data_IF_594720230423
#
_entry.id   IF_594720230423
#
_cell.length_a   1.000
_cell.length_b   1.000
_cell.length_c   1.000
_cell.angle_alpha   90.00
_cell.angle_beta   90.00
_cell.angle_gamma   90.00
#
_symmetry.space_group_name_H-M   'P 1'
#
loop_
_entity.id
_entity.type
_entity.pdbx_description
1 polymer ?
#
# COMPACT_ATOMS: atom_id res chain seq x y z
N UNK A 1 -6.96 -8.96 -36.54
CA UNK A 1 -7.29 -7.69 -36.18
C UNK A 1 -7.67 -7.38 -34.51
N UNK A 2 -8.88 -8.46 -34.09
CA UNK A 2 -9.22 -8.27 -32.55
C UNK A 2 -7.97 -8.97 -31.96
N UNK A 3 -7.45 -9.81 -31.94
CA UNK A 3 -5.99 -10.23 -31.25
C UNK A 3 -5.18 -9.47 -31.21
N UNK A 4 -4.87 -9.32 -32.45
CA UNK A 4 -3.61 -7.61 -32.78
C UNK A 4 -3.74 -6.35 -31.56
N UNK A 5 -4.84 -6.16 -31.47
CA UNK A 5 -5.73 -5.00 -30.62
C UNK A 5 -5.58 -5.41 -29.04
N UNK A 6 -6.05 -6.84 -29.09
CA UNK A 6 -5.88 -6.84 -27.36
C UNK A 6 -4.43 -7.07 -27.00
N UNK A 7 -3.39 -7.34 -27.62
CA UNK A 7 -2.04 -7.01 -27.55
C UNK A 7 -1.57 -6.11 -27.11
N UNK A 8 -2.11 -5.35 -27.84
CA UNK A 8 -1.60 -3.69 -27.64
C UNK A 8 -2.39 -3.17 -26.31
N UNK A 9 -3.56 -3.72 -26.36
CA UNK A 9 -4.29 -2.97 -25.15
C UNK A 9 -3.82 -3.69 -23.73
N UNK A 10 -3.17 -4.76 -23.94
CA UNK A 10 -2.67 -5.47 -22.63
C UNK A 10 -0.83 -4.99 -22.57
N UNK A 11 -0.32 -4.35 -23.72
CA UNK A 11 0.62 -3.83 -23.84
C UNK A 11 1.01 -2.21 -22.77
N UNK A 12 -0.24 -1.68 -23.37
CA UNK A 12 -0.16 -0.08 -22.83
C UNK A 12 -0.64 -0.73 -21.27
N UNK A 13 -1.63 -1.17 -20.57
CA UNK A 13 -2.07 -1.45 -19.22
C UNK A 13 -0.89 -2.45 -18.82
N UNK A 14 0.21 -3.14 -19.16
CA UNK A 14 1.69 -2.96 -18.34
C UNK A 14 2.31 -1.69 -18.73
N UNK A 15 2.41 -1.47 -19.28
CA UNK A 15 3.05 0.29 -19.48
C UNK A 15 2.80 1.13 -18.37
N UNK A 16 1.03 1.32 -18.07
CA UNK A 16 0.57 1.76 -16.93
C UNK A 16 0.93 1.54 -15.55
N UNK A 17 0.79 0.13 -15.20
CA UNK A 17 1.35 -0.99 -13.92
C UNK A 17 2.71 -0.50 -13.77
N UNK A 18 3.42 -0.23 -14.70
CA UNK A 18 4.71 -0.20 -14.71
C UNK A 18 5.48 1.38 -13.94
N UNK A 19 4.11 2.67 -15.08
CA UNK A 19 4.53 4.15 -14.27
C UNK A 19 3.96 3.83 -13.04
N UNK A 20 3.36 3.55 -12.76
CA UNK A 20 2.25 3.23 -11.13
C UNK A 20 3.53 2.88 -10.31
N UNK A 21 4.09 1.58 -10.74
CA UNK A 21 4.98 0.74 -9.60
C UNK A 21 6.07 2.20 -9.41
N UNK A 22 5.96 2.57 -10.61
CA UNK A 22 8.14 3.34 -10.55
C UNK A 22 7.45 4.61 -9.86
N UNK A 23 6.14 5.39 -9.75
CA UNK A 23 5.84 6.87 -9.29
C UNK A 23 5.61 6.24 -7.70
N UNK A 24 5.03 5.54 -6.79
CA UNK A 24 4.88 4.51 -5.67
C UNK A 24 6.31 4.49 -4.83
N UNK A 25 7.47 3.74 -5.63
CA UNK A 25 8.24 3.56 -5.33
C UNK A 25 9.38 4.78 -5.36
N UNK A 26 9.53 5.64 -6.22
CA UNK A 26 10.19 7.25 -6.05
C UNK A 26 9.59 7.64 -4.59
N UNK A 27 8.44 8.03 -4.70
CA UNK A 27 7.46 8.50 -3.62
C UNK A 27 7.61 7.91 -2.22
N UNK A 28 7.81 6.46 -2.28
CA UNK A 28 7.84 5.73 -1.00
C UNK A 28 9.51 6.16 -0.58
N UNK A 29 10.82 6.55 -1.75
CA UNK A 29 12.24 6.68 -1.26
C UNK A 29 12.05 8.64 -0.95
N UNK A 30 11.02 9.21 -0.88
CA UNK A 30 11.00 10.61 -0.50
C UNK A 30 10.55 10.38 0.90
N UNK A 31 9.78 8.96 1.39
CA UNK A 31 9.14 9.70 2.71
C UNK A 31 7.46 9.48 2.11
N UNK A 32 6.90 10.15 0.98
CA UNK A 32 5.71 10.37 1.03
C UNK A 32 4.99 9.35 0.78
N UNK A 33 4.66 8.40 2.00
CA UNK A 33 3.74 7.40 2.21
C UNK A 33 2.79 7.36 1.65
N UNK A 34 1.67 8.00 2.59
CA UNK A 34 0.42 8.66 1.89
C UNK A 34 0.06 8.15 0.46
N UNK A 35 0.79 8.88 -0.31
CA UNK A 35 0.91 8.73 -1.99
C UNK A 35 1.06 7.54 -2.55
N UNK A 36 2.49 7.51 -2.08
CA UNK A 36 3.19 6.14 -2.75
C UNK A 36 2.28 4.87 -2.48
N UNK A 37 1.72 4.73 -1.44
CA UNK A 37 0.84 3.90 -0.90
C UNK A 37 -0.58 3.71 -2.03
N UNK A 38 -1.11 4.73 -2.17
CA UNK A 38 -2.31 4.88 -3.65
C UNK A 38 -1.92 4.20 -5.31
N UNK A 39 -0.42 4.79 -5.49
CA UNK A 39 0.13 4.56 -6.64
C UNK A 39 0.39 2.96 -6.42
N UNK A 40 1.11 2.21 -4.98
CA UNK A 40 0.84 0.81 -5.13
C UNK A 40 0.15 -0.16 -5.30
N UNK A 41 -1.16 0.47 -4.39
CA UNK A 41 -2.22 -0.46 -4.58
C UNK A 41 -2.64 -0.53 -5.85
N UNK A 42 -2.89 0.56 -6.63
CA UNK A 42 -3.38 0.15 -8.17
C UNK A 42 -2.72 -0.43 -8.87
N UNK A 43 -1.14 -0.16 -9.00
CA UNK A 43 -0.50 -0.66 -9.13
C UNK A 43 -0.58 -2.35 -9.21
N UNK A 44 -0.53 -2.71 -7.73
CA UNK A 44 -0.52 -4.08 -7.59
C UNK A 44 -2.05 -4.82 -7.89
N UNK A 45 -3.43 -3.92 -8.36
CA UNK A 45 -4.61 -4.34 -8.93
C UNK A 45 -4.55 -4.62 -10.06
N UNK A 46 -4.31 -3.49 -10.96
CA UNK A 46 -3.61 -3.83 -12.18
C UNK A 46 -3.04 -4.58 -12.71
N UNK A 47 -1.53 -5.08 -11.94
CA UNK A 47 -0.96 -5.99 -12.43
C UNK A 47 -1.66 -7.43 -12.06
N UNK A 48 -2.65 -7.63 -11.05
CA UNK A 48 -2.92 -8.81 -10.92
C UNK A 48 -3.95 -9.41 -12.18
N UNK A 49 -4.81 -8.41 -12.65
CA UNK A 49 -5.25 -8.60 -14.01
C UNK A 49 -4.42 -9.05 -14.92
N UNK A 50 -3.13 -8.44 -15.06
CA UNK A 50 -2.48 -8.96 -16.32
C UNK A 50 -2.10 -10.04 -16.10
N UNK A 51 -1.49 -10.74 -14.71
CA UNK A 51 -0.61 -12.23 -14.28
C UNK A 51 -2.46 -12.83 -14.56
N UNK A 52 -3.40 -12.72 -14.56
CA UNK A 52 -4.42 -13.95 -15.10
C UNK A 52 -4.39 -14.23 -16.48
N UNK A 53 -3.81 -13.27 -17.20
CA UNK A 53 -3.88 -13.62 -18.51
C UNK A 53 -2.27 -14.35 -19.02
N UNK A 54 -1.51 -14.48 -18.25
CA UNK A 54 -0.15 -15.28 -18.27
C UNK A 54 0.88 -14.96 -17.29
N UNK A 55 2.05 -15.46 -16.51
CA UNK A 55 2.64 -15.27 -15.40
C UNK A 55 3.72 -14.07 -16.59
N UNK A 56 4.03 -14.25 -17.49
CA UNK A 56 4.88 -12.84 -18.14
C UNK A 56 4.50 -11.90 -18.38
N UNK A 57 3.19 -11.32 -18.48
CA UNK A 57 2.81 -10.34 -18.76
C UNK A 57 2.62 -9.13 -17.78
N UNK A 58 3.11 -9.43 -16.25
CA UNK A 58 3.03 -8.75 -15.06
C UNK A 58 4.61 -8.30 -14.41
N UNK A 59 4.57 -7.78 -13.70
CA UNK A 59 5.65 -7.62 -12.57
C UNK A 59 5.28 -8.58 -11.59
N UNK A 60 6.69 -8.51 -10.74
CA UNK A 60 7.03 -9.31 -9.39
C UNK A 60 5.73 -8.90 -8.89
N UNK A 61 4.29 -9.68 -8.09
CA UNK A 61 3.69 -9.90 -7.30
C UNK A 61 4.98 -9.33 -5.94
N UNK A 62 5.77 -9.94 -5.24
CA UNK A 62 6.34 -10.18 -4.39
C UNK A 62 6.63 -8.33 -4.10
N UNK A 63 7.45 -8.36 -5.30
CA UNK A 63 7.65 -7.06 -5.02
C UNK A 63 6.79 -5.66 -4.96
N UNK A 64 5.71 -5.96 -5.32
CA UNK A 64 4.08 -4.79 -5.28
C UNK A 64 3.89 -5.04 -4.05
N UNK A 65 3.70 -5.99 -3.47
CA UNK A 65 3.34 -6.59 -2.19
C UNK A 65 4.11 -5.98 -0.99
N UNK A 66 5.50 -6.03 -0.78
CA UNK A 66 6.44 -5.97 -0.18
C UNK A 66 6.35 -4.14 -0.28
N UNK A 67 6.23 -3.21 -1.32
CA UNK A 67 6.37 -1.77 -0.69
C UNK A 67 5.04 -0.95 -0.45
N UNK A 68 3.76 -2.21 -0.64
CA UNK A 68 2.06 -1.84 -0.60
C UNK A 68 2.95 -1.97 1.31
N UNK A 69 2.98 -3.20 1.52
CA UNK A 69 3.09 -3.58 2.78
C UNK A 69 4.03 -2.52 3.91
N UNK A 70 5.19 -2.06 3.06
CA UNK A 70 5.91 -1.15 3.71
C UNK A 70 5.61 0.10 4.29
N UNK A 71 4.58 1.07 2.73
CA UNK A 71 4.19 1.96 3.19
C UNK A 71 2.88 1.79 4.26
N UNK A 72 2.08 1.01 3.98
CA UNK A 72 1.10 0.44 5.77
C UNK A 72 1.46 0.68 6.75
N UNK A 73 2.50 -0.25 7.04
CA UNK A 73 3.33 -0.16 8.50
C UNK A 73 3.93 1.34 8.60
N UNK A 74 4.46 2.16 7.98
CA UNK A 74 5.05 3.25 7.64
C UNK A 74 3.85 4.56 8.27
N UNK A 75 2.83 4.01 7.74
CA UNK A 75 1.21 5.07 7.67
C UNK A 75 1.07 5.13 9.07
N UNK A 76 1.18 3.95 9.39
CA UNK A 76 0.74 3.08 10.60
C UNK A 76 1.48 3.56 11.82
N UNK A 77 2.48 3.44 11.99
CA UNK A 77 3.77 4.12 12.70
C UNK A 77 3.53 5.59 12.99
N UNK A 78 3.62 6.46 11.82
CA UNK A 78 2.61 7.77 12.08
C UNK A 78 1.61 8.03 12.39
N UNK A 79 0.69 7.41 12.27
CA UNK A 79 -0.70 7.39 12.77
C UNK A 79 -0.64 7.27 14.23
N UNK A 80 -0.02 5.92 14.95
CA UNK A 80 0.68 5.99 16.24
C UNK A 80 1.47 7.27 17.29
N UNK A 81 2.01 7.74 16.11
CA UNK A 81 2.73 8.72 17.02
C UNK A 81 2.20 10.05 17.10
N UNK A 82 1.19 9.90 15.86
CA UNK A 82 0.27 11.26 16.18
C UNK A 82 -0.59 11.30 17.18
N UNK A 83 -1.01 9.88 17.65
CA UNK A 83 -2.15 9.47 18.47
C UNK A 83 -1.31 9.81 19.61
N UNK A 84 -0.37 9.27 19.95
CA UNK A 84 0.70 9.06 21.07
C UNK A 84 1.00 10.83 21.76
N UNK A 85 1.32 11.81 20.81
CA UNK A 85 2.06 13.40 20.90
C UNK A 85 0.27 13.79 21.44
N UNK A 86 -0.40 13.41 21.50
CA UNK A 86 -1.72 13.41 22.75
C UNK A 86 -2.56 14.65 22.25
N UNK A 87 -1.62 15.65 21.66
CA UNK A 87 -2.58 17.26 21.04
C UNK A 87 -3.99 16.85 20.58
N UNK A 88 -4.73 17.12 20.47
CA UNK A 88 -6.34 17.46 19.93
C UNK A 88 -5.96 17.30 18.31
N UNK A 89 -5.24 18.01 18.00
CA UNK A 89 -5.14 18.57 16.06
C UNK A 89 -3.77 17.17 15.70
N UNK A 90 -2.51 16.70 16.44
CA UNK A 90 -2.13 15.69 16.01
C UNK A 90 -2.89 13.97 16.06
N UNK A 91 -3.37 13.57 17.21
CA UNK A 91 -5.01 12.75 17.92
C UNK A 91 -5.95 12.75 16.51
N UNK A 92 -6.31 13.84 16.09
CA UNK A 92 -7.03 13.60 14.56
C UNK A 92 -6.86 13.28 13.49
N UNK A 93 -5.03 14.01 12.98
CA UNK A 93 -4.04 14.01 11.82
C UNK A 93 -4.25 12.02 11.70
N UNK A 94 -3.77 11.90 13.26
CA UNK A 94 -3.45 10.13 13.28
C UNK A 94 -4.63 9.19 13.13
N UNK A 95 -5.59 9.80 13.30
CA UNK A 95 -6.71 8.95 13.14
C UNK A 95 -7.53 9.05 12.06
N UNK A 96 -6.96 9.93 11.39
CA UNK A 96 -7.65 10.29 9.87
C UNK A 96 -6.75 9.57 9.18
N UNK A 97 -5.17 9.74 9.07
CA UNK A 97 -4.63 8.43 8.03
C UNK A 97 -4.83 6.82 8.34
N UNK A 98 -5.36 6.80 10.04
CA UNK A 98 -5.73 5.71 9.92
C UNK A 98 -7.00 4.88 9.29
N UNK A 99 -8.07 5.90 9.54
CA UNK A 99 -9.08 5.47 8.63
C UNK A 99 -9.42 5.72 6.99
N UNK A 100 -8.67 6.78 6.64
CA UNK A 100 -8.50 7.57 5.15
C UNK A 100 -7.61 6.09 4.62
N UNK A 101 -6.31 5.88 5.02
CA UNK A 101 -5.05 4.97 4.35
C UNK A 101 -4.91 3.57 4.85
N UNK A 102 -4.75 3.69 5.97
CA UNK A 102 -4.60 2.09 6.90
C UNK A 102 -5.73 1.47 6.66
N UNK A 103 -6.61 1.54 7.19
CA UNK A 103 -8.08 0.43 7.35
C UNK A 103 -8.84 0.45 5.87
N UNK A 104 -8.65 1.06 4.86
CA UNK A 104 -8.96 0.62 3.60
C UNK A 104 -8.05 -0.22 3.06
N UNK A 105 -6.81 -0.03 3.32
CA UNK A 105 -5.88 -0.68 2.19
C UNK A 105 -5.87 -1.93 3.10
N UNK A 106 -6.02 -2.38 4.26
CA UNK A 106 -5.93 -3.87 4.96
C UNK A 106 -7.17 -4.91 4.06
N UNK A 107 -7.88 -4.51 3.56
CA UNK A 107 -8.73 -5.62 2.76
C UNK A 107 -7.55 -6.34 1.72
N UNK A 108 -7.20 -5.29 1.25
CA UNK A 108 -5.95 -5.29 -0.29
C UNK A 108 -4.74 -6.42 0.23
N UNK A 109 -4.38 -6.92 1.45
CA UNK A 109 -3.68 -7.21 2.07
C UNK A 109 -4.12 -8.65 2.41
N UNK A 110 -5.29 -8.73 2.66
CA UNK A 110 -5.91 -9.84 3.63
C UNK A 110 -6.36 -10.96 2.25
N UNK A 111 -6.89 -10.58 1.13
CA UNK A 111 -7.01 -10.89 -0.16
C UNK A 111 -5.72 -11.03 -0.68
N UNK A 112 -4.76 -11.08 0.10
CA UNK A 112 -3.27 -11.72 -0.75
C UNK A 112 -3.63 -12.97 -1.26
N UNK A 113 -3.11 -13.34 -2.67
CA UNK A 113 -3.18 -14.88 -2.59
C UNK A 113 -1.81 -15.97 -2.00
N UNK A 114 -2.68 -17.68 -1.19
CA UNK A 114 -1.54 -17.93 -1.26
C UNK A 114 -0.31 -18.21 -1.77
N UNK A 115 -0.81 -18.45 -3.14
CA UNK A 115 0.31 -18.66 -4.15
C UNK A 115 1.23 -17.55 -4.47
N UNK A 116 1.27 -16.79 -4.10
CA UNK A 116 2.19 -15.43 -4.28
C UNK A 116 3.22 -14.96 -2.94
N UNK A 117 3.64 -16.21 -2.34
CA UNK A 117 3.93 -16.31 -1.26
C UNK A 117 4.07 -15.16 -0.27
N UNK A 118 2.97 -14.11 -0.55
CA UNK A 118 3.10 -12.90 0.07
C UNK A 118 2.10 -12.57 1.43
N UNK A 119 1.29 -14.01 1.86
CA UNK A 119 -0.14 -14.07 2.68
C UNK A 119 0.54 -14.02 3.82
N UNK A 120 1.75 -14.62 4.19
CA UNK A 120 1.86 -14.66 5.42
C UNK A 120 2.52 -13.60 6.10
N UNK A 121 3.11 -12.62 5.48
CA UNK A 121 3.84 -11.34 5.20
C UNK A 121 2.64 -10.21 5.90
N UNK A 122 2.07 -10.35 4.46
CA UNK A 122 0.40 -9.89 4.79
C UNK A 122 -0.12 -9.90 5.51
N UNK A 123 -0.42 -10.54 6.12
CA UNK A 123 -1.32 -11.45 7.50
C UNK A 123 -0.75 -10.35 8.62
N UNK A 124 1.06 -11.09 8.85
CA UNK A 124 1.38 -9.92 10.02
C UNK A 124 1.52 -8.57 9.98
N UNK A 125 1.48 -8.38 9.00
CA UNK A 125 1.23 -6.33 9.07
C UNK A 125 -0.07 -6.37 9.28
N UNK A 126 -1.31 -6.78 8.89
CA UNK A 126 -2.48 -6.65 9.44
C UNK A 126 -2.56 -6.73 10.88
N UNK A 127 -2.09 -8.09 11.34
CA UNK A 127 -2.06 -7.91 13.15
C UNK A 127 -0.88 -7.38 13.20
N UNK A 128 0.10 -6.61 12.98
CA UNK A 128 1.04 -5.40 13.40
C UNK A 128 0.47 -4.07 13.95
N UNK A 129 -0.65 -4.26 13.03
CA UNK A 129 -1.80 -2.90 12.90
C UNK A 129 -2.72 -3.09 13.86
N UNK A 130 -3.46 -3.73 13.91
CA UNK A 130 -4.22 -4.27 15.08
C UNK A 130 -3.81 -4.23 16.24
N UNK A 131 -2.63 -4.96 16.47
CA UNK A 131 -2.25 -5.18 17.98
C UNK A 131 -1.79 -4.02 18.21
N UNK A 132 -1.04 -3.18 17.51
CA UNK A 132 -0.84 -1.54 18.08
C UNK A 132 -2.16 -0.95 18.70
N UNK A 133 -2.98 -1.07 17.68
CA UNK A 133 -4.69 -0.40 18.31
C UNK A 133 -5.06 -0.51 19.35
N UNK A 134 -4.90 -1.86 19.66
CA UNK A 134 -5.56 -2.43 20.68
C UNK A 134 -4.86 -2.05 21.72
N UNK A 135 -3.47 -2.13 21.71
CA UNK A 135 -2.37 -1.94 23.19
C UNK A 135 -2.92 -0.21 23.84
N UNK A 136 -3.28 0.14 22.89
CA UNK A 136 -3.73 1.53 23.69
C UNK A 136 -5.08 1.57 24.62
N UNK A 137 -6.07 0.57 24.02
CA UNK A 137 -7.17 0.14 25.13
C UNK A 137 -6.61 -0.13 26.69
N UNK A 138 -5.23 -0.67 26.60
CA UNK A 138 -4.31 -1.08 28.08
C UNK A 138 -4.13 -0.01 29.13
N UNK A 139 -3.75 1.40 28.22
CA UNK A 139 -3.46 2.64 28.54
C UNK A 139 -4.22 3.78 29.42
N UNK A 140 -3.91 4.31 30.25
CA UNK A 140 -4.61 5.38 31.14
C UNK A 140 -4.56 6.28 29.65
N UNK A 141 -5.74 7.12 29.69
CA UNK A 141 -6.15 8.06 28.34
C UNK A 141 -7.25 9.09 28.74
N UNK A 142 -6.91 10.29 28.11
CA UNK A 142 -8.32 11.33 28.27
C UNK A 142 -9.62 10.57 27.64
N UNK A 143 -10.71 10.96 28.15
CA UNK A 143 -11.86 10.21 27.83
C UNK A 143 -12.31 10.50 26.27
N UNK A 144 -12.22 12.09 26.05
CA UNK A 144 -12.42 12.04 24.14
C UNK A 144 -11.76 11.75 23.73
N UNK A 145 -10.34 11.35 24.12
CA UNK A 145 -9.58 10.28 22.82
C UNK A 145 -9.68 8.97 23.34
N UNK A 146 -10.20 8.66 24.33
CA UNK A 146 -10.78 6.92 24.30
C UNK A 146 -11.98 6.72 23.57
N UNK A 147 -12.58 7.92 23.73
CA UNK A 147 -14.18 7.29 22.67
C UNK A 147 -13.95 7.57 21.50
N UNK A 148 -13.23 7.98 21.15
CA UNK A 148 -12.86 8.15 19.58
C UNK A 148 -12.03 7.13 18.80
N UNK A 149 -11.17 6.38 19.84
CA UNK A 149 -10.23 5.53 19.53
C UNK A 149 -11.00 4.27 19.26
N UNK A 150 -12.12 4.10 20.36
CA UNK A 150 -13.17 2.84 20.57
C UNK A 150 -14.44 3.27 19.77
N UNK A 151 -14.49 3.78 18.63
CA UNK A 151 -15.23 4.78 17.71
C UNK A 151 -14.65 3.76 16.40
N UNK A 152 -13.58 3.78 16.51
CA UNK A 152 -12.96 3.56 15.06
C UNK A 152 -12.28 2.11 15.57
N UNK A 153 -12.10 1.59 16.09
CA UNK A 153 -11.79 0.11 16.62
C UNK A 153 -12.04 -0.90 15.72
N UNK A 154 -13.81 -1.19 15.79
CA UNK A 154 -14.31 -1.97 15.22
C UNK A 154 -14.48 -1.98 13.66
N UNK A 155 -14.19 -0.87 12.87
CA UNK A 155 -13.99 -0.72 11.64
C UNK A 155 -12.15 -1.52 11.16
N UNK A 156 -11.34 -1.08 12.39
CA UNK A 156 -10.33 -1.53 11.92
C UNK A 156 -10.05 -2.85 12.47
N UNK A 157 -10.78 -3.53 13.26
CA UNK A 157 -10.76 -5.03 13.31
C UNK A 157 -11.42 -5.93 12.35
N UNK A 158 -12.79 -5.52 12.13
CA UNK A 158 -13.56 -5.98 11.29
C UNK A 158 -13.68 -5.47 9.82
N UNK A 159 -12.42 -5.34 9.08
CA UNK A 159 -12.30 -4.81 7.58
C UNK A 159 -13.30 -5.74 6.38
N UNK A 160 -13.84 -6.41 6.45
CA UNK A 160 -14.21 -7.66 5.93
C UNK A 160 -15.48 -7.38 4.79
N UNK A 161 -15.87 -6.22 5.41
CA UNK A 161 -17.11 -5.45 4.81
C UNK A 161 -16.85 -4.30 3.37
N UNK A 162 -15.81 -3.84 3.34
CA UNK A 162 -15.33 -2.60 2.63
C UNK A 162 -14.78 -2.48 1.44
N UNK A 163 -14.22 -3.88 0.76
CA UNK A 163 -13.67 -4.31 -0.47
C UNK A 163 -13.56 -3.60 -1.88
N UNK A 164 -14.54 -2.42 -1.79
CA UNK A 164 -15.12 -2.01 -3.35
C UNK A 164 -14.16 -1.23 -3.94
N UNK A 165 -13.22 -0.27 -2.85
CA UNK A 165 -12.46 0.94 -3.67
C UNK A 165 -11.39 1.74 -2.54
N UNK A 166 -10.11 1.28 -2.91
CA UNK A 166 -8.90 2.41 -1.83
C UNK A 166 -9.26 4.07 -2.16
N UNK A 167 -8.71 4.60 -2.98
CA UNK A 167 -8.69 5.83 -3.47
C UNK A 167 -8.95 5.88 -4.82
N UNK A 168 -9.64 7.31 -5.39
CA UNK A 168 -9.67 7.54 -6.55
C UNK A 168 -8.67 7.25 -7.30
N UNK A 169 -8.31 6.60 -8.78
CA UNK A 169 -7.11 6.10 -9.57
C UNK A 169 -6.15 7.38 -9.96
N UNK A 170 -4.74 7.38 -9.35
CA UNK A 170 -4.11 8.23 -9.12
C UNK A 170 -3.60 8.90 -10.92
N UNK A 171 -3.42 10.20 -10.90
CA UNK A 171 -3.32 10.89 -12.25
C UNK A 171 -1.55 9.93 -12.91
N UNK A 172 -1.88 9.85 -14.15
CA UNK A 172 -0.68 8.93 -14.66
C UNK A 172 0.42 10.20 -15.90
N UNK A 173 0.85 10.63 -15.04
CA UNK A 173 2.08 11.68 -16.45
C UNK A 173 2.11 10.73 -17.07
N UNK A 174 2.41 11.84 -18.83
CA UNK A 174 3.14 11.86 -19.90
C UNK A 174 4.45 11.04 -19.83
N UNK A 175 5.00 9.48 -20.22
CA UNK A 175 6.45 9.39 -19.84
C UNK A 175 6.44 8.62 -21.23
N UNK A 176 7.59 9.02 -22.03
CA UNK A 176 7.82 8.60 -22.82
C UNK A 176 8.69 7.29 -22.78
N UNK A 177 9.05 6.25 -23.47
CA UNK A 177 9.76 4.82 -23.45
C UNK A 177 11.37 4.84 -23.12
N UNK A 178 11.66 5.68 -23.37
CA UNK A 178 12.91 6.28 -22.79
C UNK A 178 13.28 5.78 -21.11
N UNK A 179 12.35 7.41 -21.08
CA UNK A 179 12.37 7.95 -19.31
C UNK A 179 11.48 6.87 -18.35
N UNK A 180 10.66 6.01 -19.38
CA UNK A 180 10.28 5.08 -18.47
C UNK A 180 11.19 3.89 -17.98
N UNK A 181 12.15 3.09 -18.97
CA UNK A 181 13.49 2.59 -19.22
C UNK A 181 14.33 2.47 -18.04
N UNK A 182 14.61 4.35 -18.22
CA UNK A 182 15.80 4.75 -17.08
C UNK A 182 15.58 4.70 -15.68
N UNK A 183 13.90 5.09 -15.46
CA UNK A 183 13.65 5.32 -14.22
C UNK A 183 13.24 4.09 -13.82
N UNK A 184 12.94 2.80 -14.35
CA UNK A 184 13.08 1.68 -13.94
C UNK A 184 14.25 1.13 -13.58
N UNK A 185 15.02 1.37 -14.82
CA UNK A 185 16.58 1.13 -13.90
C UNK A 185 16.94 1.52 -12.96
N UNK A 186 16.94 2.79 -12.56
CA UNK A 186 17.11 3.25 -11.23
C UNK A 186 16.56 2.86 -10.34
N UNK A 187 15.21 2.60 -10.23
CA UNK A 187 14.66 1.49 -9.11
C UNK A 187 15.04 0.47 -9.08
N UNK A 188 15.28 -0.58 -10.07
CA UNK A 188 15.66 -1.67 -9.63
C UNK A 188 17.78 -2.07 -9.42
N UNK A 189 18.14 -1.41 -9.70
CA UNK A 189 19.85 -0.92 -9.34
C UNK A 189 20.11 -0.51 -7.68
N UNK A 190 19.28 0.41 -7.76
CA UNK A 190 18.91 0.89 -6.34
C UNK A 190 18.56 0.15 -5.24
N UNK A 191 17.64 -1.15 -5.25
CA UNK A 191 17.17 -2.05 -4.69
C UNK A 191 18.60 -2.98 -4.31
N UNK A 192 19.73 -3.13 -5.04
CA UNK A 192 20.77 -3.86 -4.63
C UNK A 192 21.51 -3.53 -3.66
N UNK A 193 21.17 -2.20 -3.56
CA UNK A 193 21.88 -1.40 -1.96
C UNK A 193 21.56 -1.69 -1.25
N UNK A 194 20.22 -1.80 -0.52
CA UNK A 194 19.65 -2.13 0.77
C UNK A 194 20.65 -3.13 1.00
N UNK A 195 21.17 -3.02 2.49
CA UNK A 195 21.90 -4.19 3.00
C UNK A 195 20.58 -4.77 3.82
N UNK A 196 20.60 -6.30 3.58
CA UNK A 196 19.57 -7.13 4.22
C UNK A 196 19.74 -6.32 6.19
N UNK A 197 18.83 -6.33 6.53
CA UNK A 197 19.21 -5.62 8.06
C UNK A 197 19.86 -6.84 8.78
N UNK A 198 20.79 -6.84 8.66
CA UNK A 198 21.69 -7.41 9.67
C UNK A 198 21.23 -6.86 11.45
N UNK A 199 20.58 -7.71 12.30
CA UNK A 199 20.43 -7.93 13.56
C UNK A 199 19.05 -8.43 14.27
#
# INVERSE_FOLDING_TARGET
MAEYELWHRDYQKFLEVTVFLLIGVELFRKKSYAEALVYLVYSSQCNKELLLRGPARGHSQELLANYRRACLLKLNARAAALFEAGSKAAVSEGLEILMELVVPCMPFLLASDAADGTQEADLAAVETVRNCWCSYLDQEMEPPILEKLTEFLPKLLDCSGETRSFCPPPRLPSCSTQELCERFRRVVTSQKHTPSNGT
#
